data_IF_148184306209
#
_entry.id   IF_148184306209
#
_cell.length_a   1.000
_cell.length_b   1.000
_cell.length_c   1.000
_cell.angle_alpha   90.00
_cell.angle_beta   90.00
_cell.angle_gamma   90.00
#
_symmetry.space_group_name_H-M   'P 1'
#
loop_
_entity.id
_entity.type
_entity.pdbx_description
1 polymer ?
#
# COMPACT_ATOMS: atom_id res chain seq x y z
N UNK A 1 13.22 11.32 -22.85
CA UNK A 1 12.52 11.71 -23.91
C UNK A 1 13.23 13.06 -25.12
N UNK A 2 12.56 12.72 -26.28
CA UNK A 2 12.65 13.40 -27.36
C UNK A 2 11.78 14.44 -28.33
N UNK A 3 10.73 14.10 -27.69
CA UNK A 3 9.79 14.49 -28.40
C UNK A 3 8.35 14.26 -27.34
N UNK A 4 6.99 15.01 -27.34
CA UNK A 4 6.07 15.07 -26.70
C UNK A 4 4.77 16.06 -27.46
N UNK A 5 4.07 15.01 -28.21
CA UNK A 5 2.86 15.90 -29.15
C UNK A 5 1.35 15.56 -28.57
N UNK A 6 0.49 16.28 -28.18
CA UNK A 6 -0.65 15.93 -27.63
C UNK A 6 -1.31 15.58 -29.16
N UNK A 7 -2.21 13.91 -28.99
CA UNK A 7 -3.14 13.61 -30.15
C UNK A 7 -4.69 14.30 -29.31
N UNK A 8 -5.43 15.26 -29.88
CA UNK A 8 -6.62 15.38 -29.41
C UNK A 8 -7.55 14.63 -30.20
N UNK A 9 -7.17 13.71 -31.63
CA UNK A 9 -8.29 12.80 -32.03
C UNK A 9 -8.30 11.76 -30.90
N UNK A 10 -7.51 11.32 -30.13
CA UNK A 10 -7.24 9.75 -29.59
C UNK A 10 -7.22 10.59 -28.22
N UNK A 11 -7.66 11.77 -27.41
CA UNK A 11 -7.68 12.48 -26.08
C UNK A 11 -6.32 11.94 -25.53
N UNK A 12 -5.10 12.10 -25.80
CA UNK A 12 -4.00 11.21 -25.62
C UNK A 12 -2.74 12.50 -25.87
N UNK A 13 -1.75 11.92 -24.87
CA UNK A 13 -0.37 12.45 -25.63
C UNK A 13 0.50 11.60 -25.48
N UNK A 14 1.44 11.84 -27.28
CA UNK A 14 2.37 10.76 -27.62
C UNK A 14 3.95 11.05 -26.87
N UNK A 15 4.14 10.31 -26.25
CA UNK A 15 6.03 10.59 -26.11
C UNK A 15 6.93 9.72 -27.30
N UNK A 16 7.71 10.69 -27.19
CA UNK A 16 9.14 9.70 -27.95
C UNK A 16 10.23 9.52 -27.16
N UNK A 17 10.57 8.78 -26.61
CA UNK A 17 11.88 8.01 -26.40
C UNK A 17 12.84 7.85 -27.32
N UNK A 18 13.89 8.18 -26.45
CA UNK A 18 15.31 7.74 -27.35
C UNK A 18 16.21 6.51 -26.23
N UNK A 19 15.97 5.15 -26.36
CA UNK A 19 16.69 4.46 -25.72
C UNK A 19 18.26 3.97 -26.23
N UNK A 20 19.02 3.87 -25.33
CA UNK A 20 20.45 3.75 -25.60
C UNK A 20 20.58 2.57 -26.55
N UNK A 21 20.99 2.07 -27.43
CA UNK A 21 21.16 0.74 -28.04
C UNK A 21 21.48 -0.49 -26.69
N UNK A 22 22.62 0.08 -25.95
CA UNK A 22 22.80 -1.40 -24.87
C UNK A 22 21.78 -1.61 -24.51
N UNK A 23 20.51 -1.36 -23.82
CA UNK A 23 19.36 -1.35 -22.75
C UNK A 23 17.64 -1.85 -24.29
N UNK A 24 18.11 -1.73 -25.17
CA UNK A 24 16.84 -1.62 -26.10
C UNK A 24 16.34 -3.20 -25.96
N UNK A 25 17.36 -4.25 -26.07
CA UNK A 25 16.99 -5.99 -25.80
C UNK A 25 16.33 -6.18 -24.70
N UNK A 26 16.50 -5.50 -23.76
CA UNK A 26 16.18 -5.76 -21.66
C UNK A 26 14.66 -4.60 -21.90
N UNK A 27 14.95 -3.43 -23.20
CA UNK A 27 13.55 -2.42 -22.50
C UNK A 27 12.10 -2.41 -23.68
N UNK A 28 13.12 -2.30 -24.49
CA UNK A 28 11.93 -2.66 -25.83
C UNK A 28 10.98 -3.86 -26.51
N UNK A 29 10.62 -4.61 -25.44
CA UNK A 29 10.63 -5.98 -25.20
C UNK A 29 8.73 -5.92 -24.88
N UNK A 30 8.05 -6.87 -25.15
CA UNK A 30 6.79 -7.07 -24.36
C UNK A 30 6.77 -7.44 -23.07
N UNK A 31 6.03 -6.82 -22.25
CA UNK A 31 5.98 -7.05 -20.62
C UNK A 31 7.20 -6.18 -20.23
N UNK A 32 7.68 -5.08 -20.42
CA UNK A 32 7.96 -3.73 -20.42
C UNK A 32 7.24 -2.97 -19.84
N UNK A 33 6.84 -1.92 -18.52
CA UNK A 33 5.98 -1.44 -18.21
C UNK A 33 6.81 0.06 -17.90
N UNK A 34 6.06 1.01 -18.60
CA UNK A 34 6.31 2.98 -18.35
C UNK A 34 5.93 3.64 -17.29
N UNK A 35 6.33 4.30 -16.55
CA UNK A 35 5.04 5.28 -15.62
C UNK A 35 5.85 6.42 -15.35
N UNK A 36 5.03 7.25 -15.56
CA UNK A 36 5.89 8.59 -14.57
C UNK A 36 6.21 8.47 -13.58
N UNK A 37 7.42 9.32 -13.10
CA UNK A 37 7.71 9.65 -11.39
C UNK A 37 7.04 10.61 -11.03
N UNK A 38 5.84 10.28 -9.76
CA UNK A 38 5.54 11.61 -9.32
C UNK A 38 6.43 11.62 -7.80
N UNK A 39 6.14 13.05 -7.69
CA UNK A 39 6.90 12.94 -6.14
C UNK A 39 5.55 12.16 -5.18
N UNK A 40 5.91 11.81 -3.95
CA UNK A 40 4.65 11.17 -3.04
C UNK A 40 4.80 12.27 -1.91
N UNK A 41 3.52 12.76 -1.86
CA UNK A 41 3.74 13.88 -0.17
C UNK A 41 2.61 12.78 0.58
N UNK A 42 3.46 12.71 1.64
CA UNK A 42 2.70 11.88 2.30
C UNK A 42 2.85 12.30 3.91
N UNK A 43 2.70 11.87 5.04
CA UNK A 43 2.68 12.17 6.64
C UNK A 43 4.02 11.90 6.81
N UNK A 44 4.73 10.66 6.19
CA UNK A 44 6.03 10.59 6.33
C UNK A 44 6.98 11.77 5.64
N UNK A 45 6.57 12.58 5.14
CA UNK A 45 7.68 13.92 3.78
C UNK A 45 7.55 13.63 2.35
N UNK A 46 8.41 13.88 2.10
CA UNK A 46 8.42 13.76 0.64
C UNK A 46 9.31 12.99 -0.20
N UNK A 47 8.66 11.77 -0.77
CA UNK A 47 9.43 10.62 -0.94
C UNK A 47 9.77 11.13 -2.85
N UNK A 48 10.89 10.69 -3.34
CA UNK A 48 10.92 11.37 -4.47
C UNK A 48 11.42 13.41 -5.54
N UNK A 49 11.65 13.54 -4.56
CA UNK A 49 12.09 14.81 -4.25
C UNK A 49 12.69 15.29 -5.60
N UNK A 50 13.28 14.53 -6.28
CA UNK A 50 13.78 15.21 -7.47
C UNK A 50 12.36 15.02 -8.93
N UNK A 51 11.12 14.83 -8.57
CA UNK A 51 10.33 14.65 -9.20
C UNK A 51 9.35 15.88 -9.39
N UNK A 52 9.52 16.80 -8.23
CA UNK A 52 8.93 18.18 -8.23
C UNK A 52 10.02 19.21 -8.82
N UNK A 53 11.02 18.69 -9.70
CA UNK A 53 11.73 19.52 -10.20
C UNK A 53 11.99 19.47 -11.71
N UNK A 54 11.80 17.90 -11.57
CA UNK A 54 11.61 17.20 -13.45
C UNK A 54 11.17 15.75 -13.48
N UNK A 55 9.76 15.83 -14.00
CA UNK A 55 8.97 14.66 -14.43
C UNK A 55 10.34 13.41 -15.27
N UNK A 56 10.56 12.29 -15.06
CA UNK A 56 10.98 11.43 -15.27
C UNK A 56 10.30 10.04 -15.58
N UNK A 57 10.28 9.56 -16.63
CA UNK A 57 10.44 8.27 -17.06
C UNK A 57 10.72 6.73 -16.65
N UNK A 58 9.93 6.20 -15.51
CA UNK A 58 10.39 5.26 -14.90
C UNK A 58 10.21 4.04 -15.95
N UNK A 59 10.96 2.82 -16.01
CA UNK A 59 10.83 1.62 -16.42
C UNK A 59 11.39 0.80 -15.98
N UNK A 60 10.52 -0.75 -16.26
CA UNK A 60 10.80 -2.16 -16.01
C UNK A 60 10.82 -2.82 -16.65
N UNK A 61 11.99 -3.33 -17.30
CA UNK A 61 12.31 -4.67 -18.27
C UNK A 61 11.34 -5.50 -17.86
N UNK A 62 10.57 -6.00 -19.29
CA UNK A 62 10.20 -6.70 -19.43
C UNK A 62 10.99 -8.54 -20.28
N UNK A 63 10.40 -9.45 -20.90
CA UNK A 63 11.27 -10.41 -21.09
C UNK A 63 10.40 -10.99 -22.27
N UNK A 64 9.64 -10.38 -23.13
CA UNK A 64 8.96 -10.64 -24.28
C UNK A 64 9.94 -10.64 -25.57
N UNK A 65 8.47 -10.83 -26.52
CA UNK A 65 9.46 -10.14 -27.80
C UNK A 65 9.70 -8.64 -27.89
N UNK A 66 10.25 -8.55 -28.97
CA UNK A 66 10.68 -7.02 -29.66
C UNK A 66 9.44 -5.92 -29.63
N UNK A 67 9.20 -4.58 -28.97
CA UNK A 67 8.03 -4.20 -28.82
C UNK A 67 8.53 -2.94 -29.07
N UNK A 68 7.61 -2.15 -29.60
CA UNK A 68 8.03 -0.57 -29.39
C UNK A 68 7.12 0.61 -29.20
N UNK A 69 6.17 -0.07 -29.00
CA UNK A 69 4.75 1.10 -28.68
C UNK A 69 4.39 0.82 -27.32
N UNK A 70 4.21 1.44 -26.02
CA UNK A 70 3.71 1.31 -24.89
C UNK A 70 2.94 1.95 -24.17
N UNK A 71 2.21 1.80 -23.62
CA UNK A 71 1.13 2.94 -22.76
C UNK A 71 1.72 2.89 -21.65
N UNK A 72 2.03 4.75 -21.30
CA UNK A 72 2.66 5.45 -20.11
C UNK A 72 1.68 4.64 -19.03
N UNK A 73 2.03 4.12 -18.16
CA UNK A 73 0.77 3.96 -16.56
C UNK A 73 0.43 4.75 -15.74
N UNK A 74 -0.49 4.93 -15.13
CA UNK A 74 -0.39 6.33 -14.32
C UNK A 74 0.26 5.70 -12.70
N UNK A 75 1.20 6.36 -12.39
CA UNK A 75 1.81 6.04 -10.88
C UNK A 75 1.53 4.57 -10.78
N UNK A 76 2.67 3.96 -11.11
CA UNK A 76 3.13 2.44 -10.97
C UNK A 76 4.10 2.25 -9.87
N UNK A 77 3.24 2.18 -8.90
CA UNK A 77 3.64 2.02 -7.36
C UNK A 77 4.11 0.72 -7.13
N UNK A 78 5.05 -0.13 -7.69
CA UNK A 78 5.81 -0.89 -7.19
C UNK A 78 6.15 -0.97 -6.31
N UNK A 79 5.21 -0.30 -5.50
CA UNK A 79 6.42 -1.90 -3.98
C UNK A 79 6.19 -2.83 -4.14
N UNK A 80 6.73 -3.90 -4.55
CA UNK A 80 6.92 -5.38 -4.47
C UNK A 80 6.37 -5.75 -2.79
N UNK A 81 5.52 -6.72 -3.55
CA UNK A 81 4.33 -6.79 -2.24
C UNK A 81 2.80 -7.46 -2.60
N UNK A 82 2.93 -7.91 -1.51
CA UNK A 82 1.57 -9.34 -1.41
C UNK A 82 0.66 -8.25 -1.32
N UNK A 83 -0.44 -8.80 -1.77
CA UNK A 83 -1.86 -8.06 -1.83
C UNK A 83 -3.03 -8.79 -1.13
N UNK A 84 -3.60 -8.01 0.12
CA UNK A 84 -4.55 -8.87 0.93
C UNK A 84 -6.26 -7.78 0.88
N UNK A 85 -7.04 -8.21 0.95
CA UNK A 85 -8.33 -7.63 0.93
C UNK A 85 -8.78 -6.91 2.40
N UNK A 86 -9.05 -6.08 2.74
CA UNK A 86 -9.96 -6.22 4.12
C UNK A 86 -11.00 -5.53 3.98
N UNK A 87 -12.16 -6.06 4.91
CA UNK A 87 -13.60 -5.57 4.53
C UNK A 87 -14.25 -5.07 5.48
N UNK A 88 -14.63 -3.62 5.98
CA UNK A 88 -15.39 -2.57 7.00
C UNK A 88 -16.56 -2.00 6.85
N UNK A 89 -17.38 -2.21 7.80
CA UNK A 89 -18.56 -1.69 7.52
C UNK A 89 -18.45 -0.40 6.60
N UNK A 90 -17.96 0.64 7.62
CA UNK A 90 -17.34 1.94 7.31
C UNK A 90 -16.36 2.20 6.99
N UNK A 91 -15.76 2.91 5.94
CA UNK A 91 -14.17 3.72 5.57
C UNK A 91 -13.32 4.07 7.42
N UNK A 92 -13.94 4.70 7.82
CA UNK A 92 -13.57 5.21 9.09
C UNK A 92 -12.01 6.10 9.08
N UNK A 93 -10.91 6.52 9.03
CA UNK A 93 -9.84 6.85 8.62
C UNK A 93 -8.91 6.39 7.49
N UNK A 94 -9.45 5.06 6.88
CA UNK A 94 -8.55 4.54 6.07
C UNK A 94 -8.74 5.15 4.58
N UNK A 95 -7.49 5.37 3.80
CA UNK A 95 -7.66 5.97 2.27
C UNK A 95 -6.21 5.89 2.04
N UNK A 96 -6.06 5.64 0.61
CA UNK A 96 -4.91 5.62 -0.26
C UNK A 96 -3.70 6.13 0.82
N UNK A 97 -2.62 5.63 1.04
CA UNK A 97 -1.31 5.68 1.74
C UNK A 97 -1.67 5.55 3.03
N UNK A 98 -3.20 5.31 3.92
CA UNK A 98 -2.37 4.72 5.28
C UNK A 98 -1.87 3.60 5.35
N UNK A 99 -0.84 3.60 6.37
CA UNK A 99 0.09 2.57 6.96
C UNK A 99 -0.55 1.16 7.38
N UNK A 100 -0.01 0.04 7.16
CA UNK A 100 -0.59 -0.87 7.75
C UNK A 100 0.61 -1.34 8.53
N UNK A 101 0.12 -1.60 10.08
CA UNK A 101 1.56 -1.58 10.97
C UNK A 101 1.62 -3.10 11.68
N UNK A 102 2.89 -3.68 11.72
CA UNK A 102 2.73 -4.73 12.67
C UNK A 102 3.91 -4.39 13.65
N UNK A 103 3.48 -4.28 15.29
CA UNK A 103 3.74 -3.95 16.62
C UNK A 103 4.55 -2.63 16.13
N UNK A 104 3.69 -1.32 15.59
CA UNK A 104 4.03 -0.43 15.30
C UNK A 104 4.92 0.15 14.43
N UNK A 105 5.51 -1.27 13.62
CA UNK A 105 6.68 -1.20 12.29
C UNK A 105 5.45 -0.68 11.49
N UNK A 106 5.26 -0.23 10.09
CA UNK A 106 5.03 0.34 9.22
C UNK A 106 5.75 -1.48 8.01
N UNK A 107 4.86 -1.87 7.67
CA UNK A 107 4.98 -3.00 7.14
C UNK A 107 4.32 -2.98 5.56
N UNK A 108 3.38 -2.02 5.47
CA UNK A 108 2.84 -2.14 4.15
C UNK A 108 1.98 -0.81 4.19
N UNK A 109 1.29 -0.62 3.53
CA UNK A 109 0.32 0.73 2.83
C UNK A 109 -1.30 0.14 2.07
N UNK A 110 -1.96 1.26 2.10
CA UNK A 110 -3.31 1.17 1.64
C UNK A 110 -3.12 1.23 0.48
N UNK A 111 -3.40 0.48 -0.98
CA UNK A 111 -3.71 0.80 -2.07
C UNK A 111 -4.65 1.33 -2.84
N UNK A 112 -5.85 0.80 -2.50
CA UNK A 112 -6.99 1.01 -2.79
C UNK A 112 -8.34 1.05 -2.07
N UNK A 113 -9.20 1.96 -1.94
CA UNK A 113 -10.31 1.73 -1.44
C UNK A 113 -11.66 2.34 -1.52
N UNK A 114 -12.45 0.89 -2.06
CA UNK A 114 -13.41 1.59 -2.76
C UNK A 114 -15.31 0.91 -1.60
N UNK A 115 -16.27 1.23 -2.47
CA UNK A 115 -17.62 0.35 -2.48
C UNK A 115 -17.21 -1.07 -2.17
N UNK A 116 -17.94 -2.34 -1.81
CA UNK A 116 -17.76 -3.28 -2.16
C UNK A 116 -19.57 -3.49 -3.38
N UNK A 117 -19.66 -4.56 -4.11
CA UNK A 117 -20.21 -4.63 -5.23
C UNK A 117 -21.85 -4.43 -5.20
N UNK A 118 -22.19 -4.17 -4.05
CA UNK A 118 -23.69 -4.03 -3.57
C UNK A 118 -23.70 -2.90 -2.32
N UNK A 119 -22.77 -2.19 -2.76
CA UNK A 119 -22.43 -1.06 -1.99
C UNK A 119 -22.48 -1.07 -0.08
N UNK A 120 -22.73 -2.05 0.35
CA UNK A 120 -22.88 -2.91 1.61
C UNK A 120 -21.79 -2.46 2.17
N UNK A 121 -20.54 -2.79 1.95
CA UNK A 121 -19.37 -2.60 2.83
C UNK A 121 -18.53 -1.74 1.78
N UNK A 122 -17.06 -1.33 2.62
CA UNK A 122 -16.40 -0.59 2.26
C UNK A 122 -15.05 -1.70 1.78
N UNK A 123 -14.48 -1.69 0.90
CA UNK A 123 -13.61 -2.86 0.36
C UNK A 123 -11.85 -1.96 0.52
N UNK A 124 -11.24 -2.78 1.23
CA UNK A 124 -9.53 -1.49 1.27
C UNK A 124 -8.77 -2.77 0.52
N UNK A 125 -7.92 -2.45 -0.40
CA UNK A 125 -6.37 -3.37 -0.91
C UNK A 125 -5.35 -2.77 0.11
N UNK A 126 -4.46 -3.25 1.21
CA UNK A 126 -3.08 -3.26 1.53
C UNK A 126 -2.71 -4.28 0.54
N UNK A 127 -1.11 -3.18 0.09
CA UNK A 127 0.34 -3.85 0.10
C UNK A 127 0.82 -4.00 1.10
N UNK A 128 1.43 -5.46 1.45
CA UNK A 128 2.21 -5.50 2.34
C UNK A 128 3.77 -5.99 1.88
N UNK A 129 4.69 -5.44 2.25
CA UNK A 129 6.10 -5.41 1.75
C UNK A 129 6.29 -6.59 1.33
N UNK A 130 7.62 -7.28 0.89
CA UNK A 130 7.97 -8.85 0.68
C UNK A 130 8.36 -9.33 1.92
N UNK A 131 9.43 -8.69 2.53
CA UNK A 131 10.18 -9.07 3.82
C UNK A 131 9.37 -9.42 4.92
N UNK A 132 7.67 -8.83 4.88
CA UNK A 132 6.93 -8.66 5.86
C UNK A 132 5.68 -9.38 5.54
N UNK A 133 5.61 -10.00 4.38
CA UNK A 133 4.19 -10.71 3.90
C UNK A 133 4.25 -12.13 4.91
N UNK A 134 5.56 -12.80 4.75
CA UNK A 134 5.14 -14.09 6.35
C UNK A 134 4.33 -13.68 7.80
N UNK A 135 4.36 -12.62 8.11
CA UNK A 135 3.69 -12.38 9.39
C UNK A 135 2.25 -11.98 8.75
N UNK A 136 1.52 -11.96 7.80
CA UNK A 136 0.16 -11.83 7.44
C UNK A 136 -0.13 -13.46 7.10
N UNK A 137 -1.12 -14.22 8.47
CA UNK A 137 -1.47 -15.15 8.84
C UNK A 137 -3.09 -15.58 8.23
N UNK A 138 -3.76 -16.69 8.26
CA UNK A 138 -4.85 -16.81 7.56
C UNK A 138 -6.25 -16.52 8.67
N UNK A 139 -5.73 -16.51 10.35
CA UNK A 139 -6.60 -16.04 10.57
C UNK A 139 -5.75 -15.00 12.24
N UNK A 140 -4.90 -13.49 11.12
CA UNK A 140 -4.66 -12.69 11.35
C UNK A 140 -5.72 -11.62 11.52
N UNK A 141 -5.97 -11.15 13.09
CA UNK A 141 -6.78 -9.76 12.79
C UNK A 141 -6.10 -8.28 12.39
N UNK A 142 -7.39 -7.64 11.81
CA UNK A 142 -6.99 -6.04 11.25
C UNK A 142 -7.79 -5.16 11.96
N UNK A 143 -7.13 -4.11 12.59
CA UNK A 143 -8.40 -3.21 13.23
C UNK A 143 -7.43 -1.66 12.95
N UNK A 144 -8.64 -0.62 12.61
CA UNK A 144 -7.78 0.13 12.62
C UNK A 144 -7.36 0.91 13.76
N UNK A 145 -6.53 2.03 13.65
CA UNK A 145 -5.77 2.70 14.64
C UNK A 145 -6.11 4.15 14.17
N UNK A 146 -7.06 4.70 14.65
CA UNK A 146 -7.67 6.12 14.74
C UNK A 146 -7.02 6.36 15.90
N UNK A 147 -6.50 8.02 15.42
CA UNK A 147 -5.76 8.68 16.56
C UNK A 147 -6.98 9.15 17.49
N UNK A 148 -7.04 9.03 18.35
CA UNK A 148 -7.15 9.50 19.96
C UNK A 148 -8.62 9.22 20.27
N UNK A 149 -8.65 8.26 20.82
CA UNK A 149 -10.10 8.13 21.51
C UNK A 149 -9.80 9.31 23.04
N UNK A 150 -10.18 10.55 22.34
CA UNK A 150 -10.18 11.37 23.79
C UNK A 150 -11.66 10.67 23.77
N UNK A 151 -11.67 10.20 25.17
CA UNK A 151 -13.00 9.97 25.79
C UNK A 151 -12.70 10.97 26.81
N UNK A 152 -13.50 12.12 26.50
CA UNK A 152 -14.14 13.52 27.34
C UNK A 152 -14.91 12.92 28.26
N UNK A 153 -14.11 12.01 29.55
CA UNK A 153 -15.18 11.63 30.64
C UNK A 153 -15.19 12.98 31.20
N UNK A 154 -16.74 13.30 32.08
CA UNK A 154 -16.60 14.35 33.04
C UNK A 154 -15.59 14.18 33.99
N UNK A 155 -14.73 13.94 33.93
CA UNK A 155 -14.09 13.28 35.51
C UNK A 155 -12.29 13.67 35.26
N UNK A 156 -12.33 14.36 33.88
CA UNK A 156 -10.68 14.59 33.37
C UNK A 156 -10.39 13.61 32.29
N UNK A 157 -9.62 14.49 32.01
CA UNK A 157 -8.70 13.63 30.62
C UNK A 157 -7.16 12.71 31.59
N UNK A 158 -8.05 11.52 31.40
CA UNK A 158 -6.56 10.55 31.74
C UNK A 158 -5.97 10.40 29.84
N UNK A 159 -5.13 10.78 29.33
CA UNK A 159 -3.93 10.94 28.49
C UNK A 159 -3.22 9.71 28.82
N UNK A 160 -3.80 8.83 28.29
CA UNK A 160 -2.34 7.69 28.21
C UNK A 160 -1.72 7.41 26.98
N UNK A 161 -0.53 8.81 26.91
CA UNK A 161 0.40 9.31 25.87
C UNK A 161 1.34 7.56 25.60
N UNK A 162 0.79 6.81 24.81
CA UNK A 162 1.60 6.36 24.48
C UNK A 162 1.55 6.92 23.24
N UNK A 163 3.45 7.24 22.86
CA UNK A 163 4.05 8.17 21.60
C UNK A 163 3.79 8.61 21.04
N UNK A 164 3.47 9.99 21.21
CA UNK A 164 2.36 10.83 20.47
C UNK A 164 2.72 10.73 18.74
N UNK A 165 3.82 10.20 18.37
CA UNK A 165 4.16 10.02 16.75
C UNK A 165 3.37 8.62 16.02
N UNK A 166 2.61 8.19 17.15
CA UNK A 166 2.09 6.97 16.08
C UNK A 166 0.54 7.37 16.55
N UNK A 167 -0.35 8.06 17.30
CA UNK A 167 -1.18 8.73 17.37
C UNK A 167 -1.60 9.83 16.55
N UNK A 168 -1.22 10.25 16.08
CA UNK A 168 -0.69 11.50 15.07
C UNK A 168 -1.42 11.06 13.60
N UNK A 169 -0.94 9.71 13.32
CA UNK A 169 -0.80 9.75 12.01
C UNK A 169 -2.09 8.30 11.62
N UNK A 170 -2.71 7.86 12.54
CA UNK A 170 -3.82 6.87 11.97
C UNK A 170 -3.18 5.48 11.51
N UNK A 171 -3.27 4.52 11.00
CA UNK A 171 -2.80 3.58 10.36
C UNK A 171 -4.11 2.18 10.74
N UNK A 172 -3.61 1.03 10.28
CA UNK A 172 -4.35 -0.47 10.41
C UNK A 172 -3.10 -1.05 10.97
N UNK A 173 -3.56 -1.73 11.78
CA UNK A 173 -2.71 -2.77 12.67
C UNK A 173 -3.26 -4.02 12.45
N UNK A 174 -2.40 -4.80 12.90
CA UNK A 174 -2.72 -6.40 12.84
C UNK A 174 -1.76 -7.27 13.85
N UNK A 175 -2.44 -8.35 14.27
CA UNK A 175 -1.56 -9.31 15.05
C UNK A 175 -2.51 -10.75 14.79
N UNK A 176 -1.56 -11.73 14.85
CA UNK A 176 -2.03 -12.94 14.91
C UNK A 176 -2.40 -13.57 16.72
N UNK A 177 -3.45 -14.34 16.37
CA UNK A 177 -3.88 -14.60 17.65
C UNK A 177 -2.62 -15.88 17.99
N UNK A 178 -2.43 -15.94 19.57
CA UNK A 178 -1.69 -16.83 20.47
C UNK A 178 -2.33 -18.36 20.10
N UNK A 179 -1.99 -19.06 19.16
CA UNK A 179 -2.10 -20.70 18.98
C UNK A 179 -1.31 -21.47 19.16
N UNK A 180 -1.55 -22.99 19.95
CA UNK A 180 -0.59 -24.22 19.52
C UNK A 180 0.49 -24.33 18.82
N UNK A 181 -0.52 -24.01 17.23
CA UNK A 181 0.01 -24.13 16.15
C UNK A 181 0.21 -22.81 14.84
N UNK A 182 0.94 -22.28 14.53
CA UNK A 182 0.68 -21.21 13.32
C UNK A 182 -0.34 -21.21 12.63
N UNK A 183 -0.75 -20.60 12.49
CA UNK A 183 -1.44 -20.78 10.53
C UNK A 183 -0.40 -20.77 9.83
N UNK A 184 -1.21 -20.98 8.65
CA UNK A 184 -0.12 -20.60 7.11
C UNK A 184 -0.18 -19.78 6.89
N UNK A 185 0.62 -18.82 6.17
CA UNK A 185 0.72 -17.44 5.59
C UNK A 185 -0.27 -17.38 4.74
N UNK A 186 -0.83 -16.04 4.75
CA UNK A 186 -2.34 -15.67 4.11
C UNK A 186 -1.47 -15.73 2.50
N UNK A 187 -2.57 -15.95 1.76
CA UNK A 187 -2.32 -16.19 0.22
C UNK A 187 -2.58 -14.66 -0.26
N UNK A 188 -1.67 -14.33 -1.42
CA UNK A 188 -2.44 -12.63 -1.87
C UNK A 188 -3.65 -12.96 -2.73
N UNK A 189 -4.00 -11.96 -2.50
CA UNK A 189 -5.65 -11.71 -2.31
C UNK A 189 -6.77 -12.43 -0.92
N UNK A 190 -6.04 -12.80 -0.11
CA UNK A 190 -7.05 -13.42 1.04
C UNK A 190 -7.74 -12.38 1.45
N UNK A 191 -9.03 -12.51 1.69
CA UNK A 191 -9.75 -11.18 2.74
C UNK A 191 -9.85 -11.42 4.10
N UNK A 192 -9.82 -10.39 5.01
CA UNK A 192 -9.97 -10.22 5.98
C UNK A 192 -10.56 -9.22 6.57
N UNK A 193 -11.63 -9.15 7.36
CA UNK A 193 -12.32 -8.49 8.34
C UNK A 193 -11.58 -6.97 9.11
N UNK A 194 -11.82 -5.86 8.24
CA UNK A 194 -11.33 -4.87 9.78
C UNK A 194 -11.96 -4.16 10.36
N UNK A 195 -11.83 -4.30 12.16
CA UNK A 195 -12.44 -3.81 12.95
C UNK A 195 -12.17 -2.58 13.10
N UNK A 196 -13.15 -1.92 13.67
CA UNK A 196 -13.43 -0.57 13.68
C UNK A 196 -12.02 0.14 14.77
N UNK A 197 -11.97 -1.47 15.73
CA UNK A 197 -10.95 -0.77 16.88
C UNK A 197 -10.36 -1.79 17.16
N UNK A 198 -9.26 -2.06 17.94
CA UNK A 198 -8.79 -3.14 19.15
C UNK A 198 -9.60 -3.96 19.48
N UNK A 199 -9.62 -5.34 19.98
CA UNK A 199 -9.94 -5.58 21.29
C UNK A 199 -8.54 -5.58 21.94
N UNK A 200 -8.47 -5.19 24.13
CA UNK A 200 -7.53 -5.43 24.62
C UNK A 200 -6.92 -6.88 24.28
N UNK A 201 -6.82 -8.02 24.06
CA UNK A 201 -6.46 -8.71 24.17
C UNK A 201 -5.76 -9.39 22.85
N UNK A 202 -5.87 -8.50 21.58
CA UNK A 202 -4.76 -8.60 20.64
C UNK A 202 -3.99 -7.54 20.70
N UNK A 203 -3.50 -6.37 21.52
CA UNK A 203 -2.64 -5.78 21.21
C UNK A 203 -1.22 -6.52 22.22
N UNK A 204 -2.16 -7.39 22.92
CA UNK A 204 -0.88 -8.27 23.58
C UNK A 204 -0.27 -9.24 23.27
N UNK A 205 -1.11 -9.95 22.08
CA UNK A 205 -0.10 -11.14 21.38
C UNK A 205 0.78 -11.30 21.03
N UNK A 206 1.46 -12.43 21.17
CA UNK A 206 3.24 -12.12 20.81
C UNK A 206 3.54 -13.17 20.07
N UNK A 207 2.41 -13.88 19.52
CA UNK A 207 3.30 -15.36 18.71
C UNK A 207 4.30 -15.03 17.70
N UNK A 208 5.18 -15.87 17.89
CA UNK A 208 6.38 -15.73 17.63
C UNK A 208 6.38 -16.82 16.38
N UNK A 209 6.41 -15.39 14.94
CA UNK A 209 5.84 -16.03 13.69
C UNK A 209 7.77 -16.13 13.12
N UNK A 210 8.36 -17.13 13.19
CA UNK A 210 9.58 -17.41 12.03
C UNK A 210 9.84 -16.86 10.94
N UNK A 211 10.95 -16.06 10.45
CA UNK A 211 10.96 -15.43 9.28
C UNK A 211 11.41 -17.06 8.45
N UNK A 212 10.91 -17.01 7.40
CA UNK A 212 10.95 -18.77 6.34
C UNK A 212 12.64 -18.28 6.01
#
# INVERSE_FOLDING_TARGET
VTLVVPNFRRNLVEVTARILPEYVENIAVEGTHFWLTEPEIGLGGVKNLGALVSKSISVEPGNGKAKFDFQLEKGFDRVEGVMFTLQSEQRGSVQVGTPVLYRQMEVGQVTDVRLGEFADRVVSTIKIKPEYAYLVRQNSVFWNVSGVDVSIGITGANIKAGTIDSLVRGGIAFSTPEQSQIPPAAKRGHSFYLYPRADESWVQWRTPIPKP
#
